data_IF_201323885358
#
_entry.id   IF_201323885358
#
_cell.length_a   1.000
_cell.length_b   1.000
_cell.length_c   1.000
_cell.angle_alpha   90.00
_cell.angle_beta   90.00
_cell.angle_gamma   90.00
#
_symmetry.space_group_name_H-M   'P 1'
#
loop_
_entity.id
_entity.type
_entity.pdbx_description
1 polymer ?
#
# COMPACT_ATOMS: atom_id res chain seq x y z
N UNK A 1 2.36 -19.55 0.06
CA UNK A 1 2.19 -18.73 1.80
C UNK A 1 3.09 -19.18 2.78
N UNK A 2 3.71 -20.34 2.06
CA UNK A 2 5.04 -21.02 3.32
C UNK A 2 6.09 -20.06 3.65
N UNK A 3 6.15 -18.54 3.18
CA UNK A 3 7.16 -17.28 3.74
C UNK A 3 6.26 -16.89 4.81
N UNK A 4 4.84 -16.46 4.56
CA UNK A 4 4.46 -16.04 5.83
C UNK A 4 4.28 -16.96 6.82
N UNK A 5 4.15 -17.98 6.87
CA UNK A 5 4.27 -19.11 7.85
C UNK A 5 5.92 -18.88 8.90
N UNK A 6 6.85 -19.11 8.24
CA UNK A 6 8.01 -19.11 7.93
C UNK A 6 8.56 -17.90 8.49
N UNK A 7 7.78 -16.57 8.20
CA UNK A 7 7.99 -15.08 8.97
C UNK A 7 7.54 -15.39 10.59
N UNK A 8 6.45 -15.63 10.92
CA UNK A 8 5.66 -16.09 11.67
C UNK A 8 6.30 -16.69 13.07
N UNK A 9 6.22 -18.12 12.46
CA UNK A 9 6.62 -19.44 13.08
C UNK A 9 8.23 -19.79 13.15
N UNK A 10 8.83 -19.48 12.58
CA UNK A 10 10.27 -19.61 12.39
C UNK A 10 11.28 -18.25 12.72
N UNK A 11 10.92 -17.38 11.87
CA UNK A 11 11.53 -16.26 12.69
C UNK A 11 11.43 -15.51 13.29
N UNK A 12 10.04 -15.30 14.11
CA UNK A 12 9.23 -14.69 15.15
C UNK A 12 9.22 -13.08 14.56
N UNK A 13 8.78 -13.05 13.21
CA UNK A 13 9.23 -11.92 13.32
C UNK A 13 7.82 -10.78 13.81
N UNK A 14 7.63 -9.62 13.80
CA UNK A 14 7.16 -9.28 14.36
C UNK A 14 6.13 -8.09 13.37
N UNK A 15 6.87 -8.18 12.38
CA UNK A 15 6.27 -7.36 11.22
C UNK A 15 7.03 -8.20 9.81
N UNK A 16 5.78 -8.35 8.64
CA UNK A 16 6.55 -8.89 7.60
C UNK A 16 6.20 -8.15 6.08
N UNK A 17 7.43 -7.34 5.38
CA UNK A 17 6.75 -6.66 4.41
C UNK A 17 6.77 -7.98 3.07
N UNK A 18 5.49 -7.70 2.47
CA UNK A 18 5.11 -8.62 1.31
C UNK A 18 4.96 -8.00 0.41
N UNK A 19 5.54 -8.35 -0.51
CA UNK A 19 6.06 -7.79 -1.98
C UNK A 19 5.51 -8.48 -3.04
N UNK A 20 5.69 -8.07 -4.34
CA UNK A 20 5.50 -9.05 -5.76
C UNK A 20 7.34 -9.24 -5.77
N UNK A 21 6.84 -10.58 -6.70
CA UNK A 21 8.62 -10.75 -7.18
C UNK A 21 9.11 -10.16 -8.39
N UNK A 22 9.93 -9.91 -8.59
CA UNK A 22 10.56 -8.83 -10.08
C UNK A 22 9.80 -9.43 -11.12
N UNK A 23 9.80 -8.87 -11.97
CA UNK A 23 8.98 -8.77 -13.41
C UNK A 23 7.74 -8.88 -13.19
N UNK A 24 7.15 -7.65 -12.72
CA UNK A 24 5.89 -7.64 -13.21
C UNK A 24 5.17 -7.49 -14.64
N UNK A 25 4.75 -8.79 -15.02
CA UNK A 25 3.89 -8.58 -16.67
C UNK A 25 2.62 -8.00 -16.78
N UNK A 26 2.46 -7.46 -16.90
CA UNK A 26 0.84 -6.76 -18.01
C UNK A 26 0.51 -7.36 -18.89
N UNK A 27 -0.67 -7.42 -18.93
CA UNK A 27 -1.54 -7.87 -20.51
C UNK A 27 -2.60 -7.06 -21.36
N UNK A 28 -2.09 -5.51 -20.38
CA UNK A 28 -3.19 -4.30 -20.68
C UNK A 28 -4.60 -4.28 -20.42
N UNK A 29 -4.85 -5.52 -19.70
CA UNK A 29 -6.25 -5.94 -18.72
C UNK A 29 -6.25 -5.28 -17.86
N UNK A 30 -7.88 -5.40 -16.81
CA UNK A 30 -7.75 -5.28 -15.97
C UNK A 30 -7.31 -5.82 -14.73
N UNK A 31 -7.40 -7.41 -15.65
CA UNK A 31 -7.25 -8.56 -14.43
C UNK A 31 -5.67 -9.11 -14.81
N UNK A 32 -5.37 -8.58 -15.62
CA UNK A 32 -3.70 -9.35 -16.22
C UNK A 32 -2.92 -8.62 -15.87
N UNK A 33 -2.65 -7.81 -14.55
CA UNK A 33 -1.24 -7.39 -14.40
C UNK A 33 -0.92 -8.19 -12.50
N UNK A 34 0.98 -8.37 -12.59
CA UNK A 34 0.97 -9.11 -10.99
C UNK A 34 0.78 -8.73 -10.20
N UNK A 35 0.99 -7.21 -10.33
CA UNK A 35 0.13 -6.00 -9.32
C UNK A 35 -0.69 -6.27 -8.51
N UNK A 36 -1.87 -6.87 -9.01
CA UNK A 36 -3.15 -8.08 -8.69
C UNK A 36 -2.95 -9.12 -7.76
N UNK A 37 -1.86 -9.59 -7.03
CA UNK A 37 -1.15 -10.37 -6.38
C UNK A 37 -1.30 -9.59 -4.73
N UNK A 38 -1.28 -8.48 -4.50
CA UNK A 38 -1.92 -7.46 -3.32
C UNK A 38 -3.10 -8.50 -2.96
N UNK A 39 -4.32 -8.32 -3.49
CA UNK A 39 -5.27 -9.06 -3.18
C UNK A 39 -5.11 -10.72 -2.64
N UNK A 40 -5.16 -11.51 -3.01
CA UNK A 40 -4.81 -12.56 -2.75
C UNK A 40 -3.49 -12.87 -1.66
N UNK A 41 -2.71 -12.39 -1.53
CA UNK A 41 -1.48 -12.24 -0.30
C UNK A 41 -2.31 -11.64 0.90
N UNK A 42 -3.42 -9.99 1.18
CA UNK A 42 -3.84 -9.77 1.86
C UNK A 42 -5.11 -11.14 2.68
N UNK A 43 -5.82 -11.38 1.35
CA UNK A 43 -7.02 -12.52 2.02
C UNK A 43 -6.24 -13.74 2.55
N UNK A 44 -4.91 -14.22 2.27
CA UNK A 44 -4.07 -15.24 3.08
C UNK A 44 -3.39 -14.66 3.92
N UNK A 45 -3.05 -13.47 4.53
CA UNK A 45 -2.88 -13.12 5.54
C UNK A 45 -3.85 -13.18 6.58
N UNK A 46 -5.14 -12.29 6.08
CA UNK A 46 -6.16 -12.88 6.99
C UNK A 46 -6.45 -14.74 6.89
N UNK A 47 -6.97 -15.12 6.09
CA UNK A 47 -7.18 -16.34 6.30
C UNK A 47 -5.96 -17.25 7.48
N UNK A 48 -4.66 -16.67 7.66
CA UNK A 48 -3.79 -17.36 8.53
C UNK A 48 -3.74 -16.49 9.92
N UNK A 49 -4.88 -15.89 10.49
CA UNK A 49 -5.08 -15.26 11.01
C UNK A 49 -4.24 -13.87 11.56
N UNK A 50 -3.87 -13.50 10.56
CA UNK A 50 -3.05 -11.83 10.85
C UNK A 50 -3.81 -10.82 10.63
N UNK A 51 -3.04 -9.64 10.45
CA UNK A 51 -3.34 -8.56 10.87
C UNK A 51 -2.81 -7.85 9.09
N UNK A 52 -3.70 -7.91 8.25
CA UNK A 52 -3.46 -7.05 6.35
C UNK A 52 -3.20 -5.63 6.71
N UNK A 53 -2.19 -5.15 6.40
CA UNK A 53 -1.95 -3.63 6.08
C UNK A 53 -1.97 -3.37 4.82
N UNK A 54 -2.88 -2.84 3.52
CA UNK A 54 -2.36 -2.90 2.47
C UNK A 54 -2.17 -1.03 2.47
N UNK A 55 -0.76 -0.74 1.68
CA UNK A 55 -0.17 0.13 0.94
C UNK A 55 -0.99 0.53 -0.02
N UNK A 56 -1.70 1.72 -0.70
CA UNK A 56 -1.44 2.23 -1.98
C UNK A 56 -0.47 3.06 -2.64
N UNK A 57 -0.73 2.87 -3.86
CA UNK A 57 0.74 3.36 -4.74
C UNK A 57 -0.42 4.88 -5.44
N UNK A 58 0.07 5.89 -4.54
CA UNK A 58 -0.70 6.91 -4.85
C UNK A 58 0.83 7.87 -6.02
N UNK A 59 0.53 8.76 -6.39
CA UNK A 59 1.19 9.47 -7.29
C UNK A 59 0.06 10.75 -8.03
N UNK A 60 0.55 11.83 -8.46
CA UNK A 60 0.45 12.96 -8.66
C UNK A 60 1.25 13.55 -9.99
N UNK A 61 2.21 13.05 -9.77
CA UNK A 61 3.30 13.47 -10.78
C UNK A 61 3.37 12.72 -12.51
N UNK A 62 2.21 12.15 -12.48
CA UNK A 62 2.03 11.91 -14.16
C UNK A 62 1.01 13.40 -14.57
N UNK A 63 1.07 13.44 -16.20
CA UNK A 63 0.26 14.67 -16.68
C UNK A 63 -0.99 14.58 -16.79
N UNK A 64 -0.93 12.85 -17.53
CA UNK A 64 -2.25 12.59 -17.45
C UNK A 64 -3.24 11.93 -16.93
N UNK A 65 -4.39 13.03 -16.29
CA UNK A 65 -5.12 12.63 -15.23
C UNK A 65 -5.52 11.36 -14.83
N UNK A 66 -5.95 10.24 -15.34
CA UNK A 66 -5.98 9.18 -15.54
C UNK A 66 -5.10 8.42 -14.94
N UNK A 67 -3.35 9.10 -14.52
CA UNK A 67 -3.06 8.51 -13.93
C UNK A 67 -2.52 9.12 -11.89
N UNK A 68 -3.27 9.87 -12.17
CA UNK A 68 -3.04 10.85 -11.03
C UNK A 68 -4.21 10.44 -9.66
N UNK A 69 -3.65 10.24 -8.48
CA UNK A 69 -4.21 10.07 -7.18
C UNK A 69 -3.98 8.36 -7.37
N UNK A 70 -4.46 7.23 -7.15
CA UNK A 70 -4.67 5.95 -6.41
C UNK A 70 -4.23 5.31 -8.04
N UNK A 71 -3.34 4.08 -7.79
CA UNK A 71 -3.08 2.82 -8.82
C UNK A 71 -4.07 2.62 -9.35
N UNK A 72 -4.59 2.55 -10.76
CA UNK A 72 -5.69 1.47 -11.07
C UNK A 72 -5.25 -0.05 -10.60
N UNK A 73 -4.32 -0.34 -10.70
CA UNK A 73 -4.21 -1.80 -10.28
C UNK A 73 -4.49 -1.87 -8.51
N UNK A 74 -4.21 -1.03 -8.05
CA UNK A 74 -4.65 -0.67 -6.16
C UNK A 74 -5.84 -0.79 -6.05
N UNK A 75 -6.17 -0.08 -6.89
CA UNK A 75 -7.91 -0.10 -6.94
C UNK A 75 -8.98 -1.61 -7.40
N UNK A 76 -7.94 -1.99 -8.53
CA UNK A 76 -8.64 -3.33 -8.62
C UNK A 76 -8.21 -4.48 -7.49
N UNK A 77 -7.32 -4.47 -6.88
CA UNK A 77 -6.83 -5.70 -6.20
C UNK A 77 -7.59 -4.76 -5.20
N UNK A 78 -7.90 -3.78 -4.55
CA UNK A 78 -8.75 -3.99 -3.18
C UNK A 78 -9.80 -4.18 -3.26
N UNK A 79 -10.95 -3.03 -4.28
CA UNK A 79 -12.05 -3.41 -4.99
C UNK A 79 -12.71 -4.64 -5.50
N UNK A 80 -11.92 -5.08 -6.51
CA UNK A 80 -12.52 -6.71 -6.70
C UNK A 80 -11.59 -8.28 -6.37
N UNK A 81 -10.65 -8.06 -5.57
CA UNK A 81 -9.91 -9.38 -5.47
C UNK A 81 -9.79 -9.72 -3.88
N UNK A 82 -9.58 -8.60 -3.52
CA UNK A 82 -9.29 -8.40 -1.57
C UNK A 82 -10.74 -8.95 -0.84
N UNK A 83 -11.24 -9.79 -0.73
CA UNK A 83 -12.14 -10.65 -0.22
C UNK A 83 -12.39 -10.00 1.17
N UNK A 84 -11.14 -10.30 2.56
CA UNK A 84 -11.45 -9.92 3.41
C UNK A 84 -11.31 -8.86 3.54
N UNK A 85 -11.93 -8.00 4.87
CA UNK A 85 -11.72 -7.09 5.53
C UNK A 85 -10.27 -7.14 5.67
N UNK A 86 -9.57 -5.65 5.73
CA UNK A 86 -8.23 -5.13 5.91
C UNK A 86 -7.51 -3.67 5.77
N UNK A 87 -6.96 -3.42 6.68
CA UNK A 87 -6.35 -2.01 6.71
C UNK A 87 -6.36 -1.50 5.63
N UNK A 88 -6.57 0.11 4.85
CA UNK A 88 -6.09 0.34 4.36
C UNK A 88 -5.42 1.78 4.60
N UNK A 89 -4.20 1.93 4.18
CA UNK A 89 -3.58 3.37 4.84
C UNK A 89 -3.42 4.59 3.80
N UNK A 90 -3.76 5.37 4.20
CA UNK A 90 -3.79 6.72 2.98
C UNK A 90 -2.74 7.78 3.93
N UNK A 91 -1.92 8.26 3.42
CA UNK A 91 -1.09 9.18 4.32
C UNK A 91 -1.77 10.62 4.19
N UNK A 92 -1.43 11.34 5.11
CA UNK A 92 -1.91 12.67 5.54
C UNK A 92 -1.60 13.20 4.10
N UNK A 93 -2.22 14.55 3.42
CA UNK A 93 -2.46 14.93 2.49
C UNK A 93 -3.12 15.83 2.05
N UNK A 94 -2.47 16.89 1.40
CA UNK A 94 -3.63 18.19 1.46
C UNK A 94 -4.77 17.72 0.62
N UNK A 95 -5.82 18.88 1.18
CA UNK A 95 -6.53 18.75 1.07
C UNK A 95 -7.79 18.03 -0.48
N UNK A 96 -6.82 19.19 -1.42
CA UNK A 96 -7.59 18.44 -2.80
C UNK A 96 -6.85 17.01 -3.45
N UNK A 97 -5.80 16.66 -2.86
CA UNK A 97 -5.41 15.35 -3.48
C UNK A 97 -5.98 14.39 -2.48
N UNK A 98 -6.36 14.45 -1.56
CA UNK A 98 -7.36 13.98 0.00
C UNK A 98 -8.46 13.35 -0.62
N UNK A 99 -9.16 14.57 -1.02
CA UNK A 99 -10.53 14.57 -2.06
C UNK A 99 -10.80 13.67 -3.15
N UNK A 100 -9.53 13.74 -3.90
CA UNK A 100 -9.38 12.91 -5.39
C UNK A 100 -9.52 11.53 -4.80
N UNK A 101 -8.62 10.70 -3.86
CA UNK A 101 -8.05 9.83 -3.06
C UNK A 101 -9.58 9.04 -2.66
N UNK A 102 -10.33 9.96 -1.69
CA UNK A 102 -11.74 9.57 -1.21
C UNK A 102 -12.74 8.93 -2.33
N UNK A 103 -12.38 10.13 -2.89
CA UNK A 103 -13.88 10.08 -4.36
C UNK A 103 -13.31 8.55 -5.12
N UNK A 104 -11.98 7.65 -5.47
CA UNK A 104 -11.42 6.71 -6.16
C UNK A 104 -11.77 5.32 -5.47
N UNK A 105 -11.72 5.73 -3.84
CA UNK A 105 -11.43 4.88 -2.80
C UNK A 105 -12.94 4.28 -3.35
N UNK A 106 -13.66 5.47 -3.05
CA UNK A 106 -15.69 5.28 -2.92
C UNK A 106 -15.66 4.99 -4.11
N UNK A 107 -15.41 4.89 -4.89
CA UNK A 107 -15.76 4.52 -6.46
C UNK A 107 -15.33 3.37 -6.63
N UNK A 108 -14.56 2.98 -6.03
CA UNK A 108 -13.81 1.33 -5.96
C UNK A 108 -14.55 0.11 -5.06
N UNK A 109 -15.50 0.76 -4.11
CA UNK A 109 -16.57 0.26 -3.11
C UNK A 109 -15.40 -0.42 -1.91
N UNK A 110 -13.68 0.41 -1.72
CA UNK A 110 -12.37 0.10 -0.90
C UNK A 110 -13.06 0.73 0.40
N UNK A 111 -13.67 1.96 0.62
CA UNK A 111 -14.49 1.98 1.48
C UNK A 111 -15.59 1.51 2.69
N UNK A 112 -16.12 0.76 1.85
CA UNK A 112 -17.49 -0.14 1.99
C UNK A 112 -16.86 -1.56 2.31
N UNK A 113 -15.75 -1.51 1.95
CA UNK A 113 -15.02 -3.48 2.73
C UNK A 113 -14.08 -3.45 3.31
N UNK A 114 -13.17 -2.26 3.41
CA UNK A 114 -11.86 -2.34 3.95
C UNK A 114 -11.85 -1.24 4.80
N UNK A 115 -11.04 -1.12 6.00
CA UNK A 115 -10.90 0.03 6.71
C UNK A 115 -9.75 0.85 6.59
N UNK A 116 -10.65 2.26 5.92
CA UNK A 116 -9.54 3.33 5.61
C UNK A 116 -9.43 3.64 6.66
N UNK A 117 -7.93 4.08 6.69
CA UNK A 117 -7.19 4.57 8.08
C UNK A 117 -6.56 5.89 7.37
N UNK A 118 -6.44 7.13 8.06
CA UNK A 118 -5.32 7.74 7.13
C UNK A 118 -4.58 8.17 8.65
N UNK A 119 -2.87 8.34 8.30
CA UNK A 119 -1.43 8.08 9.01
C UNK A 119 -0.61 9.10 8.43
N UNK A 120 0.18 9.48 9.35
CA UNK A 120 1.65 10.38 8.73
C UNK A 120 2.72 9.38 8.13
N UNK A 121 3.06 9.87 7.32
CA UNK A 121 4.26 9.61 6.36
C UNK A 121 5.37 10.07 6.70
N UNK A 122 5.44 11.20 7.31
CA UNK A 122 6.56 12.39 7.53
C UNK A 122 7.77 11.55 7.84
N UNK A 123 7.64 10.63 9.12
CA UNK A 123 8.79 10.43 10.15
C UNK A 123 9.38 8.65 9.14
N UNK A 124 8.73 8.44 8.55
CA UNK A 124 9.59 7.45 7.01
C UNK A 124 10.34 8.05 6.46
N UNK A 125 9.83 9.32 5.65
CA UNK A 125 10.91 10.47 5.01
C UNK A 125 12.20 10.77 5.64
N UNK A 126 11.47 11.19 6.67
CA UNK A 126 13.21 11.63 7.29
C UNK A 126 13.52 10.36 8.06
N UNK A 127 13.31 9.28 8.01
CA UNK A 127 14.17 8.10 8.28
C UNK A 127 14.91 7.62 6.82
N UNK A 128 14.36 7.51 6.21
CA UNK A 128 15.03 7.52 4.48
C UNK A 128 16.00 8.65 4.54
N UNK A 129 16.37 9.86 4.79
CA UNK A 129 17.01 10.78 5.15
C UNK A 129 18.29 10.50 5.72
N UNK A 130 17.77 10.07 6.94
CA UNK A 130 18.89 9.72 8.34
C UNK A 130 19.61 9.01 7.44
N UNK A 131 19.27 8.10 7.13
CA UNK A 131 19.77 6.56 6.39
C UNK A 131 20.33 6.61 5.33
N UNK A 132 20.63 8.13 4.46
CA UNK A 132 21.03 8.37 3.29
C UNK A 132 20.25 7.20 1.93
N UNK A 133 19.18 7.27 2.66
CA UNK A 133 18.25 6.21 1.11
C UNK A 133 17.76 7.33 -0.05
N UNK A 134 18.09 7.17 -1.07
CA UNK A 134 17.10 7.74 -2.16
C UNK A 134 16.82 7.05 -3.07
N UNK A 135 15.88 6.27 -2.52
CA UNK A 135 14.93 5.57 -3.73
C UNK A 135 14.23 6.57 -4.89
N UNK A 136 14.04 5.82 -6.12
CA UNK A 136 13.17 6.42 -6.57
C UNK A 136 12.46 5.48 -7.92
N UNK A 137 11.30 6.20 -8.06
CA UNK A 137 10.20 5.23 -8.91
C UNK A 137 10.42 5.77 -10.11
N UNK A 138 10.07 4.90 -11.02
CA UNK A 138 10.21 5.22 -12.68
C UNK A 138 10.86 6.51 -12.96
N UNK A 139 12.11 6.14 -12.42
CA UNK A 139 13.47 7.57 -12.53
C UNK A 139 12.78 8.36 -12.11
N UNK A 140 11.69 8.89 -10.92
CA UNK A 140 11.48 10.13 -10.48
C UNK A 140 11.66 9.89 -8.86
N UNK A 141 12.80 11.17 -7.91
CA UNK A 141 13.24 11.13 -6.82
C UNK A 141 11.95 11.27 -6.16
N UNK A 142 12.04 11.23 -4.82
CA UNK A 142 11.27 11.79 -3.14
C UNK A 142 10.41 12.93 -3.62
N UNK A 143 11.08 13.93 -4.25
CA UNK A 143 10.71 15.68 -4.40
C UNK A 143 10.10 15.71 -6.07
N UNK A 144 10.78 14.58 -6.91
CA UNK A 144 9.47 14.35 -7.93
C UNK A 144 8.45 13.72 -7.97
N UNK A 145 8.12 12.88 -6.92
CA UNK A 145 6.40 11.63 -6.79
C UNK A 145 6.17 11.77 -5.28
N UNK A 146 6.85 12.58 -4.19
CA UNK A 146 6.56 12.56 -2.58
C UNK A 146 5.61 11.62 -2.59
N UNK A 147 4.36 11.89 -2.68
CA UNK A 147 2.98 11.19 -2.70
C UNK A 147 3.39 9.28 -2.73
N UNK A 148 4.11 9.11 -3.66
CA UNK A 148 4.35 7.14 -3.96
C UNK A 148 5.35 6.90 -2.17
N UNK A 149 6.19 8.07 -2.05
CA UNK A 149 6.99 7.75 -1.12
C UNK A 149 6.03 8.09 0.14
N UNK A 150 5.77 8.76 0.06
CA UNK A 150 4.91 9.25 1.61
C UNK A 150 3.79 8.20 2.11
N UNK A 151 3.41 7.45 1.56
CA UNK A 151 2.40 6.18 1.23
C UNK A 151 2.75 5.14 2.18
N UNK A 152 4.17 4.64 1.02
CA UNK A 152 4.42 3.86 1.51
C UNK A 152 5.22 3.69 3.19
N UNK A 153 5.69 5.12 3.60
CA UNK A 153 5.78 5.19 4.37
C UNK A 153 4.85 5.51 5.54
N UNK A 154 3.84 5.94 5.33
CA UNK A 154 2.93 6.29 6.21
C UNK A 154 2.19 4.53 6.66
N UNK A 155 2.41 3.77 5.03
CA UNK A 155 2.02 1.93 5.66
C UNK A 155 3.02 1.52 6.88
N UNK A 156 4.12 1.62 6.50
CA UNK A 156 4.65 1.62 7.23
C UNK A 156 4.84 1.78 8.62
N UNK A 157 4.66 3.13 9.07
CA UNK A 157 4.67 3.83 10.59
C UNK A 157 3.64 2.78 11.05
N UNK A 158 2.24 3.20 10.21
CA UNK A 158 1.00 2.51 10.62
C UNK A 158 1.40 0.81 11.19
N UNK A 159 2.07 0.13 10.61
CA UNK A 159 2.05 -1.03 10.53
C UNK A 159 3.37 -1.53 12.40
N UNK A 160 4.08 -0.20 12.12
CA UNK A 160 4.91 -0.59 13.72
C UNK A 160 3.96 0.26 14.58
N UNK A 161 3.14 0.98 14.50
CA UNK A 161 2.12 1.67 15.85
C UNK A 161 1.29 0.47 16.35
N UNK A 162 0.93 -0.38 15.31
CA UNK A 162 -0.11 -1.57 15.43
C UNK A 162 0.84 -2.72 16.84
N UNK A 163 2.23 -2.50 16.83
CA UNK A 163 2.84 -3.64 17.64
C UNK A 163 2.90 -3.05 19.34
N UNK A 164 2.75 -1.81 19.04
CA UNK A 164 2.44 -1.12 20.16
C UNK A 164 1.30 -1.32 21.24
N UNK A 165 0.56 -1.48 20.41
CA UNK A 165 -0.57 -1.99 21.04
C UNK A 165 -0.84 -3.61 21.28
N UNK A 166 0.49 -4.55 21.06
CA UNK A 166 0.43 -5.78 21.55
C UNK A 166 0.50 -5.62 23.07
N UNK A 167 -0.76 -5.06 24.47
CA UNK A 167 -0.73 -5.69 25.51
C UNK A 167 -2.14 -6.53 25.56
#
# INVERSE_FOLDING_TARGET
YSGLIAARWVLKADLAIVAMGPGTVGTATPLGSTSLEQGPILDGVSALGGRGVALLRISFADERPRHRGVSHHCLTALGVLTQRPTTVVVPKLPRAMKDTIVQQLENSSITAKHHVVEWDGEPGLEALQACDLQPTTMGRSISEDREFFLSACAAGSYAAHCLDFKE
#
